data_IF_480325324744
#
_entry.id   IF_480325324744
#
_cell.length_a   1.000
_cell.length_b   1.000
_cell.length_c   1.000
_cell.angle_alpha   90.00
_cell.angle_beta   90.00
_cell.angle_gamma   90.00
#
_symmetry.space_group_name_H-M   'P 1'
#
loop_
_entity.id
_entity.type
_entity.pdbx_description
1 polymer ?
#
# COMPACT_ATOMS: atom_id res chain seq x y z
N UNK A 1 16.69 -17.16 0.57
CA UNK A 1 15.86 -15.83 0.76
C UNK A 1 14.37 -16.18 0.08
N UNK A 2 13.17 -16.05 1.48
CA UNK A 2 12.06 -15.77 0.81
C UNK A 2 11.89 -14.90 0.76
N UNK A 3 10.78 -14.24 -0.40
CA UNK A 3 10.33 -13.08 -0.94
C UNK A 3 9.34 -12.61 0.28
N UNK A 4 9.77 -11.63 0.45
CA UNK A 4 8.67 -10.85 1.83
C UNK A 4 7.15 -10.23 1.04
N UNK A 5 6.05 -11.09 1.66
CA UNK A 5 4.73 -10.80 1.61
C UNK A 5 4.38 -9.22 1.71
N UNK A 6 3.80 -8.71 0.15
CA UNK A 6 3.34 -7.25 0.95
C UNK A 6 2.01 -7.47 0.18
N UNK A 7 0.99 -6.92 1.13
CA UNK A 7 -0.51 -6.51 0.98
C UNK A 7 -0.44 -4.90 0.44
N UNK A 8 -1.51 -5.06 -0.45
CA UNK A 8 -1.11 -3.40 -1.33
C UNK A 8 -2.84 -3.13 -0.75
N UNK A 9 -3.09 -1.96 -0.18
CA UNK A 9 -4.25 -1.20 0.42
C UNK A 9 -4.60 -0.98 -1.17
N UNK A 10 -5.95 -1.24 -1.32
CA UNK A 10 -6.65 -0.25 -2.40
C UNK A 10 -7.99 0.27 -2.41
N UNK A 11 -8.79 0.91 -3.43
CA UNK A 11 -10.08 1.34 -3.20
C UNK A 11 -11.09 0.27 -3.98
N UNK A 12 -11.73 -0.78 -3.00
CA UNK A 12 -12.10 -1.68 -4.27
C UNK A 12 -13.69 -1.04 -4.39
N UNK A 13 -14.15 -0.21 -3.95
CA UNK A 13 -14.76 0.38 -4.21
C UNK A 13 -15.14 1.42 -5.89
N UNK A 14 -13.56 1.30 -5.83
CA UNK A 14 -13.41 2.61 -7.29
C UNK A 14 -12.24 2.32 -8.28
N UNK A 15 -12.10 0.91 -7.78
CA UNK A 15 -10.72 0.59 -8.98
C UNK A 15 -10.94 0.13 -10.02
N UNK A 16 -12.21 -0.11 -10.49
CA UNK A 16 -13.01 -0.67 -11.77
C UNK A 16 -12.81 0.58 -12.70
N UNK A 17 -12.71 1.89 -12.21
CA UNK A 17 -12.87 3.18 -12.98
C UNK A 17 -11.72 3.70 -13.41
N UNK A 18 -11.01 3.44 -14.49
CA UNK A 18 -9.49 3.33 -15.21
C UNK A 18 -9.09 4.81 -15.59
N UNK A 19 -9.73 5.33 -15.06
CA UNK A 19 -9.63 6.99 -15.26
C UNK A 19 -9.17 7.80 -13.70
N UNK A 20 -10.05 7.55 -12.87
CA UNK A 20 -10.39 7.79 -11.20
C UNK A 20 -9.81 7.18 -10.34
N UNK A 21 -8.75 5.82 -10.76
CA UNK A 21 -8.20 5.00 -9.60
C UNK A 21 -6.48 4.88 -9.46
N UNK A 22 -6.14 4.02 -9.19
CA UNK A 22 -4.84 3.43 -9.19
C UNK A 22 -4.55 2.55 -10.01
N UNK A 23 -5.91 2.25 -10.97
CA UNK A 23 -5.89 0.59 -11.89
C UNK A 23 -4.49 0.63 -12.42
N UNK A 24 -4.17 1.63 -13.00
CA UNK A 24 -2.90 1.74 -14.31
C UNK A 24 -1.82 1.38 -13.11
N UNK A 25 -1.35 2.04 -12.17
CA UNK A 25 -0.59 1.62 -11.37
C UNK A 25 -0.65 0.55 -10.70
N UNK A 26 -1.35 -0.54 -10.39
CA UNK A 26 -1.92 -1.67 -10.01
C UNK A 26 -1.52 -2.63 -10.89
N UNK A 27 -1.97 -2.18 -12.29
CA UNK A 27 -1.14 -3.38 -13.69
C UNK A 27 0.29 -3.00 -13.98
N UNK A 28 0.66 -2.27 -13.24
CA UNK A 28 2.02 -2.05 -13.79
C UNK A 28 2.95 -2.80 -12.33
N UNK A 29 2.28 -2.76 -11.59
CA UNK A 29 2.87 -3.59 -10.24
C UNK A 29 2.73 -4.93 -10.14
N UNK A 30 1.69 -5.46 -11.13
CA UNK A 30 1.31 -7.35 -11.75
C UNK A 30 2.49 -7.38 -12.79
N UNK A 31 2.60 -6.53 -13.60
CA UNK A 31 3.26 -6.30 -14.23
C UNK A 31 4.82 -7.14 -13.76
N UNK A 32 5.36 -6.08 -12.85
CA UNK A 32 6.98 -6.27 -12.24
C UNK A 32 7.14 -7.45 -11.53
N UNK A 33 5.73 -8.19 -10.50
CA UNK A 33 5.40 -9.24 -10.13
C UNK A 33 5.48 -10.62 -10.96
N UNK A 34 5.18 -10.54 -12.46
CA UNK A 34 5.17 -11.43 -13.14
C UNK A 34 6.63 -11.77 -13.84
N UNK A 35 7.30 -10.50 -13.91
CA UNK A 35 8.76 -10.58 -14.67
C UNK A 35 9.91 -10.44 -13.72
N UNK A 36 9.49 -10.54 -12.29
CA UNK A 36 10.19 -10.78 -11.48
C UNK A 36 9.80 -11.25 -10.10
N UNK A 37 9.10 -12.41 -10.61
CA UNK A 37 8.50 -13.26 -8.92
C UNK A 37 9.60 -13.16 -7.74
N UNK A 38 10.79 -13.02 -7.54
CA UNK A 38 11.80 -13.47 -6.82
C UNK A 38 11.59 -12.24 -6.37
N UNK A 39 11.31 -11.29 -6.60
CA UNK A 39 11.62 -9.85 -5.78
C UNK A 39 10.35 -8.69 -5.28
N UNK A 40 9.18 -9.46 -6.49
CA UNK A 40 7.65 -8.69 -5.52
C UNK A 40 6.88 -10.26 -5.49
N UNK A 41 6.31 -9.78 -4.51
CA UNK A 41 5.06 -11.05 -3.70
C UNK A 41 3.95 -10.20 -3.06
N UNK A 42 3.10 -9.85 -4.37
CA UNK A 42 2.01 -9.14 -4.07
C UNK A 42 0.77 -10.32 -3.56
N UNK A 43 0.65 -10.15 -2.43
CA UNK A 43 -0.49 -11.29 -1.79
C UNK A 43 -1.74 -11.12 -2.28
N UNK A 44 -2.82 -9.80 -2.88
CA UNK A 44 -3.61 -9.97 -2.61
C UNK A 44 -4.01 -9.18 -4.41
N UNK A 45 -3.07 -9.20 -5.05
CA UNK A 45 -3.46 -8.83 -6.99
C UNK A 45 -4.51 -9.73 -7.24
N UNK A 46 -4.40 -10.54 -7.49
CA UNK A 46 -5.79 -10.94 -7.77
C UNK A 46 -7.01 -10.58 -6.96
N UNK A 47 -7.18 -10.27 -5.31
CA UNK A 47 -8.57 -9.31 -5.27
C UNK A 47 -8.55 -8.25 -5.88
N UNK A 48 -7.32 -7.47 -6.29
CA UNK A 48 -7.73 -6.15 -6.98
C UNK A 48 -7.97 -6.17 -8.74
N UNK A 49 -7.30 -7.19 -9.05
CA UNK A 49 -7.89 -7.81 -10.58
C UNK A 49 -9.21 -8.08 -10.52
N UNK A 50 -9.65 -8.53 -9.81
CA UNK A 50 -10.82 -9.43 -9.61
C UNK A 50 -11.87 -8.03 -9.20
N UNK A 51 -11.60 -7.01 -8.31
CA UNK A 51 -12.64 -5.94 -8.05
C UNK A 51 -12.87 -5.14 -9.49
N UNK A 52 -11.50 -5.05 -10.25
CA UNK A 52 -11.74 -4.24 -11.39
C UNK A 52 -12.60 -4.23 -12.34
N UNK A 53 -12.95 -5.89 -12.20
CA UNK A 53 -13.78 -6.01 -13.22
C UNK A 53 -15.16 -6.85 -12.82
N UNK A 54 -15.80 -6.05 -11.65
CA UNK A 54 -16.84 -6.55 -10.76
C UNK A 54 -16.73 -5.52 -9.86
N UNK A 55 -18.14 -4.74 -9.87
CA UNK A 55 -18.49 -3.60 -8.97
C UNK A 55 -19.70 -3.73 -8.12
N UNK A 56 -19.82 -5.08 -8.10
CA UNK A 56 -20.89 -5.42 -7.01
C UNK A 56 -20.25 -6.85 -5.84
N UNK A 57 -19.47 -6.10 -5.04
CA UNK A 57 -18.81 -7.26 -4.61
C UNK A 57 -19.45 -7.13 -2.89
N UNK A 58 -19.75 -8.26 -2.31
CA UNK A 58 -20.49 -8.19 -0.99
C UNK A 58 -19.62 -8.08 -0.45
N UNK A 59 -19.57 -6.88 0.18
CA UNK A 59 -18.77 -6.52 1.46
C UNK A 59 -17.66 -7.54 2.58
N UNK A 60 -18.97 -8.74 3.48
CA UNK A 60 -19.02 -8.84 4.59
C UNK A 60 -17.78 -10.34 4.11
N UNK A 61 -17.77 -10.69 2.52
CA UNK A 61 -17.25 -11.55 1.97
C UNK A 61 -15.71 -11.34 1.36
N UNK A 62 -16.09 -9.74 1.08
CA UNK A 62 -14.78 -9.51 0.57
C UNK A 62 -13.73 -9.09 1.67
N UNK A 63 -14.61 -8.14 2.99
CA UNK A 63 -13.57 -8.04 4.05
C UNK A 63 -12.87 -9.49 5.17
N UNK A 64 -13.77 -10.35 4.66
CA UNK A 64 -12.96 -11.65 5.11
C UNK A 64 -11.64 -12.32 4.34
N UNK A 65 -11.93 -12.01 3.02
CA UNK A 65 -10.54 -12.32 2.22
C UNK A 65 -9.51 -11.38 2.57
N UNK A 66 -9.64 -10.51 2.70
CA UNK A 66 -8.88 -9.07 2.95
C UNK A 66 -8.30 -9.66 3.98
N UNK A 67 -8.86 -9.63 5.23
CA UNK A 67 -8.17 -9.95 6.58
C UNK A 67 -7.03 -11.46 6.51
N UNK A 68 -7.84 -12.33 5.83
CA UNK A 68 -6.92 -13.34 5.98
C UNK A 68 -5.33 -12.93 4.92
N UNK A 69 -5.72 -12.33 3.68
CA UNK A 69 -4.07 -12.06 3.19
C UNK A 69 -3.47 -10.93 3.61
N UNK A 70 -4.14 -10.11 5.05
CA UNK A 70 -3.24 -9.36 5.79
C UNK A 70 -2.96 -9.99 6.63
N UNK A 71 -2.92 -11.30 7.19
CA UNK A 71 -2.40 -12.24 8.20
C UNK A 71 -1.36 -12.69 7.52
N UNK A 72 -1.03 -13.04 5.70
CA UNK A 72 0.16 -13.42 5.78
C UNK A 72 1.02 -12.32 4.60
N UNK A 73 0.60 -10.94 5.48
CA UNK A 73 2.06 -10.14 4.57
C UNK A 73 2.81 -9.85 5.92
N UNK A 74 4.18 -9.49 5.14
CA UNK A 74 5.40 -9.18 6.23
C UNK A 74 4.98 -7.16 6.43
N UNK A 75 4.31 -6.79 5.33
CA UNK A 75 4.19 -5.14 5.05
C UNK A 75 2.97 -4.87 4.50
N UNK A 76 2.50 -3.43 4.16
CA UNK A 76 1.82 -2.88 3.45
C UNK A 76 2.14 -1.77 2.38
N UNK A 77 1.61 -2.01 1.30
CA UNK A 77 1.62 -0.65 0.20
C UNK A 77 0.93 -0.33 0.29
N UNK A 78 0.88 1.05 0.08
CA UNK A 78 -0.06 2.17 0.02
C UNK A 78 0.02 3.19 -1.37
N UNK A 79 -0.54 3.19 -2.50
CA UNK A 79 0.13 4.01 -3.65
C UNK A 79 -0.88 5.84 -3.48
N UNK A 80 -0.08 6.35 -2.86
CA UNK A 80 -0.54 7.88 -3.03
C UNK A 80 -0.29 8.50 -4.35
N UNK A 81 -1.40 8.62 -4.91
CA UNK A 81 -1.80 9.78 -6.40
C UNK A 81 -2.92 10.67 -6.06
N UNK A 82 -2.78 11.68 -7.37
CA UNK A 82 -3.69 12.82 -7.10
C UNK A 82 -5.26 12.40 -7.69
N UNK A 83 -5.34 11.24 -7.83
CA UNK A 83 -6.74 10.44 -8.43
C UNK A 83 -7.12 9.32 -7.39
N UNK A 84 -6.49 9.33 -5.87
CA UNK A 84 -7.13 8.51 -4.97
C UNK A 84 -8.22 9.35 -4.43
N UNK A 85 -8.92 8.53 -3.90
CA UNK A 85 -10.36 9.18 -2.72
C UNK A 85 -10.02 8.63 -1.68
N UNK A 86 -8.95 9.83 -1.20
CA UNK A 86 -8.54 10.17 0.47
C UNK A 86 -9.15 9.63 1.24
N UNK A 87 -10.51 9.68 1.17
CA UNK A 87 -11.88 9.24 2.00
C UNK A 87 -12.46 8.18 1.94
N UNK A 88 -12.19 7.25 0.76
CA UNK A 88 -12.40 5.85 0.94
C UNK A 88 -12.73 5.06 2.22
N UNK A 89 -13.49 4.42 2.44
CA UNK A 89 -13.83 3.95 3.49
C UNK A 89 -13.06 2.59 3.70
N UNK A 90 -13.49 1.77 2.64
CA UNK A 90 -12.83 0.44 2.62
C UNK A 90 -11.42 0.07 2.34
N UNK A 91 -10.73 1.76 1.46
CA UNK A 91 -9.30 2.26 1.55
C UNK A 91 -8.38 2.28 2.77
N UNK A 92 -9.20 3.20 3.80
CA UNK A 92 -9.29 3.50 4.87
C UNK A 92 -9.30 2.67 6.14
N UNK A 93 -10.35 1.48 5.73
CA UNK A 93 -10.60 0.21 6.81
C UNK A 93 -9.38 -1.01 6.42
N UNK A 94 -8.93 -1.43 5.44
CA UNK A 94 -7.66 -1.90 5.09
C UNK A 94 -6.92 -1.43 5.93
N UNK A 95 -5.99 -0.21 5.88
CA UNK A 95 -4.40 0.70 6.41
C UNK A 95 -4.75 -0.08 7.48
N UNK A 96 -6.08 0.43 8.55
CA UNK A 96 -6.08 0.35 9.60
C UNK A 96 -6.19 -0.94 10.46
N UNK A 97 -6.84 -2.28 9.70
CA UNK A 97 -6.46 -3.12 9.72
C UNK A 97 -5.05 -3.38 10.06
N UNK A 98 -4.39 -3.37 8.76
CA UNK A 98 -2.75 -3.72 8.81
C UNK A 98 -1.73 -3.21 9.97
N UNK A 99 -2.64 -2.16 10.23
CA UNK A 99 -1.85 -1.37 11.06
C UNK A 99 -2.17 -1.61 13.12
N UNK A 100 -3.08 -1.91 13.02
CA UNK A 100 -3.91 -1.84 14.54
C UNK A 100 -3.51 -3.47 14.67
N UNK A 101 -4.07 -4.00 14.04
CA UNK A 101 -4.57 -5.65 14.29
C UNK A 101 -3.37 -6.16 13.63
N UNK A 102 -2.46 -6.31 12.60
CA UNK A 102 -1.25 -7.20 11.85
C UNK A 102 -0.10 -6.25 12.25
N UNK A 103 -0.19 -5.02 12.75
CA UNK A 103 1.46 -4.42 13.00
C UNK A 103 1.79 -4.53 11.93
N UNK A 104 1.47 -4.34 10.77
CA UNK A 104 2.42 -4.21 9.41
C UNK A 104 2.83 -2.47 9.25
N UNK A 105 4.59 -3.13 9.09
CA UNK A 105 4.78 -1.23 8.74
C UNK A 105 4.58 -1.08 6.82
N UNK A 106 3.51 0.08 7.17
CA UNK A 106 3.54 0.79 5.83
C UNK A 106 4.54 1.20 4.66
N UNK A 107 4.53 1.02 3.79
CA UNK A 107 5.26 1.67 2.62
C UNK A 107 4.05 2.70 1.18
N UNK A 108 4.30 4.11 1.82
CA UNK A 108 3.61 4.54 1.08
C UNK A 108 4.52 5.32 -0.19
N UNK A 109 4.04 4.80 -2.03
CA UNK A 109 4.64 4.78 -3.20
C UNK A 109 3.89 5.96 -3.25
N UNK A 110 4.93 6.76 -4.13
CA UNK A 110 4.36 8.16 -4.32
C UNK A 110 3.93 8.06 -6.44
N UNK A 111 3.24 7.58 -6.78
CA UNK A 111 2.94 7.66 -8.17
C UNK A 111 3.05 8.86 -9.06
N UNK A 112 4.13 8.75 -9.95
CA UNK A 112 4.75 9.40 -11.28
C UNK A 112 5.72 10.17 -10.69
N UNK A 113 6.29 10.35 -9.51
CA UNK A 113 7.68 10.70 -8.84
C UNK A 113 8.72 9.60 -8.97
N UNK A 114 9.96 10.67 -9.44
CA UNK A 114 11.23 9.82 -9.37
C UNK A 114 11.66 9.84 -8.54
N UNK A 115 11.93 11.06 -7.58
CA UNK A 115 12.71 11.31 -6.14
C UNK A 115 11.27 12.03 -5.20
N UNK A 116 12.05 11.60 -3.98
CA UNK A 116 11.53 12.48 -2.78
C UNK A 116 12.50 13.19 -1.81
N UNK A 117 11.88 14.55 -1.60
CA UNK A 117 12.94 14.97 -0.37
C UNK A 117 12.10 15.38 0.70
N UNK A 118 12.65 16.16 1.96
CA UNK A 118 12.13 16.07 3.62
C UNK A 118 11.00 16.97 3.09
N UNK A 119 10.44 17.57 1.94
CA UNK A 119 8.95 18.08 2.09
C UNK A 119 8.02 17.82 0.98
N UNK A 120 8.63 16.57 0.83
CA UNK A 120 7.95 15.80 -0.05
C UNK A 120 6.51 15.35 0.33
N UNK A 121 6.56 14.81 1.88
CA UNK A 121 5.65 14.44 2.76
C UNK A 121 4.68 15.24 3.08
N UNK A 122 5.02 16.62 3.12
CA UNK A 122 3.96 17.46 3.46
C UNK A 122 3.62 18.44 1.96
N UNK A 123 4.02 18.44 0.96
CA UNK A 123 4.06 18.80 -0.16
C UNK A 123 2.61 18.20 -0.91
N UNK A 124 2.77 15.87 -0.93
CA UNK A 124 1.78 15.71 -1.37
C UNK A 124 1.12 15.20 -0.29
N UNK A 125 1.02 15.91 0.51
CA UNK A 125 -0.55 15.63 1.95
C UNK A 125 -1.89 15.55 1.63
N UNK A 126 -2.21 15.69 0.36
CA UNK A 126 -3.21 15.81 -0.31
C UNK A 126 -3.52 13.85 -1.01
N UNK A 127 -2.65 13.57 -1.43
CA UNK A 127 -2.38 12.27 -1.75
C UNK A 127 -2.40 11.25 -0.84
N UNK A 128 -2.57 11.41 0.21
CA UNK A 128 -2.39 10.45 1.52
C UNK A 128 -3.81 10.46 1.92
N UNK A 129 -4.29 9.05 2.08
CA UNK A 129 -5.81 8.29 2.73
C UNK A 129 -5.34 9.09 4.24
N UNK A 130 -6.41 9.50 4.66
CA UNK A 130 -6.75 9.65 5.85
C UNK A 130 -6.02 8.86 7.13
N UNK A 131 -6.02 7.56 7.11
CA UNK A 131 -5.65 7.11 8.10
C UNK A 131 -4.14 7.19 8.16
N UNK A 132 -3.15 6.93 7.31
CA UNK A 132 -1.93 7.38 7.55
C UNK A 132 -1.68 9.06 7.72
N UNK A 133 -2.51 9.84 7.47
CA UNK A 133 -2.02 11.60 7.47
C UNK A 133 -2.37 11.26 9.64
N UNK A 134 -3.42 10.10 9.53
CA UNK A 134 -3.72 10.47 11.12
C UNK A 134 -2.35 9.83 11.85
N UNK A 135 -1.94 9.22 11.46
CA UNK A 135 -0.61 8.40 11.66
C UNK A 135 0.57 8.83 11.84
N UNK A 136 0.78 9.46 10.91
CA UNK A 136 1.83 10.82 10.44
C UNK A 136 1.90 11.91 11.90
N UNK A 137 0.65 12.10 11.84
CA UNK A 137 0.71 13.12 12.83
C UNK A 137 0.84 12.96 14.19
N UNK A 138 0.13 11.59 14.72
CA UNK A 138 0.46 10.54 15.73
C UNK A 138 1.67 10.08 16.13
N UNK A 139 2.55 9.97 15.20
CA UNK A 139 3.81 9.41 15.38
C UNK A 139 3.55 8.11 15.93
N UNK A 140 2.38 7.21 15.52
CA UNK A 140 1.59 5.77 16.00
C UNK A 140 1.72 4.73 15.17
N UNK A 141 2.41 5.16 13.43
CA UNK A 141 2.67 3.86 12.67
C UNK A 141 4.35 4.38 12.17
N UNK A 142 4.86 3.04 11.92
CA UNK A 142 6.12 2.63 11.57
C UNK A 142 5.79 2.68 9.31
N UNK A 143 6.41 4.30 9.14
CA UNK A 143 5.96 4.33 7.56
C UNK A 143 7.56 4.71 7.00
N UNK A 144 7.60 4.18 5.81
CA UNK A 144 8.60 4.87 4.40
C UNK A 144 7.68 5.68 3.53
N UNK A 145 8.45 6.33 3.06
CA UNK A 145 8.15 7.14 1.60
C UNK A 145 8.96 7.00 0.86
N UNK A 146 8.42 5.98 -0.63
CA UNK A 146 9.41 5.87 -1.91
C UNK A 146 8.56 6.76 -2.74
N UNK A 147 9.26 7.31 -3.65
CA UNK A 147 9.18 7.67 -5.06
C UNK A 147 8.56 5.85 -5.65
N UNK A 148 7.66 6.24 -6.67
CA UNK A 148 6.86 4.94 -7.16
C UNK A 148 8.10 4.22 -8.22
N UNK A 149 9.13 4.17 -8.18
CA UNK A 149 10.05 3.39 -8.97
C UNK A 149 10.18 1.79 -8.72
N UNK A 150 10.42 1.48 -9.71
CA UNK A 150 11.10 -0.50 -9.33
C UNK A 150 12.00 -0.25 -8.54
N UNK A 151 13.39 0.06 -8.85
CA UNK A 151 14.50 -0.04 -7.63
C UNK A 151 14.01 0.16 -6.10
N UNK A 152 13.47 1.54 -5.94
CA UNK A 152 12.77 1.76 -4.83
C UNK A 152 11.84 1.35 -4.24
N UNK A 153 10.63 0.74 -4.84
CA UNK A 153 10.11 -0.05 -4.21
C UNK A 153 10.62 -1.75 -3.62
N UNK A 154 11.30 -2.19 -4.87
CA UNK A 154 11.97 -2.64 -4.63
C UNK A 154 12.68 -3.29 -3.19
N UNK A 155 14.21 -1.85 -2.94
CA UNK A 155 14.66 -1.72 -1.78
C UNK A 155 13.57 -1.81 -0.31
N UNK A 156 12.21 -1.08 -0.54
CA UNK A 156 11.71 -0.68 0.51
C UNK A 156 10.89 -1.98 0.83
N UNK A 157 10.52 -2.66 0.31
CA UNK A 157 9.71 -3.72 0.41
C UNK A 157 10.47 -5.35 0.98
N UNK A 158 12.27 -5.24 0.61
CA UNK A 158 12.90 -5.69 1.12
C UNK A 158 13.39 -5.56 2.62
N UNK A 159 13.46 -3.98 2.76
CA UNK A 159 13.97 -3.43 3.87
C UNK A 159 12.94 -3.66 5.42
N UNK A 160 11.69 -2.95 5.55
CA UNK A 160 10.42 -2.88 5.74
C UNK A 160 9.68 -4.03 5.51
N UNK A 161 9.77 -4.72 7.47
CA UNK A 161 8.85 -6.05 7.53
C UNK A 161 8.89 -5.95 8.66
N UNK A 162 7.75 -6.64 9.20
CA UNK A 162 6.64 -6.47 10.76
C UNK A 162 8.11 -7.33 11.39
N UNK A 163 8.85 -8.34 10.68
CA UNK A 163 9.94 -9.39 11.48
C UNK A 163 11.20 -8.44 11.72
N UNK A 164 11.74 -7.27 10.90
CA UNK A 164 12.54 -6.35 11.01
C UNK A 164 13.17 -5.29 12.12
N UNK A 165 13.55 -5.42 13.19
CA UNK A 165 13.74 -4.74 14.89
C UNK A 165 14.34 -3.56 14.80
N UNK A 166 14.90 -3.27 13.06
CA UNK A 166 16.06 -2.38 12.91
C UNK A 166 15.63 -0.56 12.86
N UNK A 167 14.23 -0.79 13.30
CA UNK A 167 13.44 0.46 12.61
C UNK A 167 12.07 0.66 13.93
N UNK A 168 12.37 1.65 14.65
CA UNK A 168 11.37 2.32 15.96
C UNK A 168 10.40 2.29 14.74
N UNK A 169 9.56 1.76 16.06
CA UNK A 169 7.76 1.64 15.57
C UNK A 169 7.01 2.91 15.00
N UNK A 170 7.45 3.94 15.76
CA UNK A 170 6.91 5.05 15.32
C UNK A 170 7.84 6.14 14.65
N UNK A 171 8.59 5.31 13.40
CA UNK A 171 9.40 6.32 12.70
C UNK A 171 9.10 6.85 11.19
N UNK A 172 9.21 7.53 10.83
CA UNK A 172 9.13 7.82 9.41
C UNK A 172 10.31 8.05 8.55
N UNK A 173 10.21 6.87 7.57
CA UNK A 173 11.53 7.40 6.81
C UNK A 173 11.39 7.87 4.86
N UNK A 174 11.94 8.59 4.63
CA UNK A 174 11.87 8.72 3.43
C UNK A 174 13.34 8.33 2.40
N UNK A 175 12.92 7.27 1.38
CA UNK A 175 13.72 6.59 0.76
C UNK A 175 14.44 7.83 -0.74
#
# INVERSE_FOLDING_TARGET
>A
MKTKSTYIAFDADAVHDEVNSNLHTFRKLAEWQRNFPSRFNFVNMHEIEFSALHDDLLETTTKSRFLKLMAEADNMLVIASPVLNTESHILNWQISRCVNRFHLPVIIAYAGLEELDENSVEKFWTWLPNKPRKYIGLDSARMAHIPLTRDKLERALGTFSVNEQFYPWNSTTIF
#
